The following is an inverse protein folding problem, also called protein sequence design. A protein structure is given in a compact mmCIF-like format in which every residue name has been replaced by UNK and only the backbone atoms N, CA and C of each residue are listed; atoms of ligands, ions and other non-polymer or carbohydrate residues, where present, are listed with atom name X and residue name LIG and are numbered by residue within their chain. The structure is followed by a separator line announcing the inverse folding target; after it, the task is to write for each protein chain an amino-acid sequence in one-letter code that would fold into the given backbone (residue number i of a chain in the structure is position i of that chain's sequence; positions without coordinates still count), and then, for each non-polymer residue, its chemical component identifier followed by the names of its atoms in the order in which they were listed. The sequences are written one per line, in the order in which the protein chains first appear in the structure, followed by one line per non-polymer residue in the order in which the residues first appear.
data_IF_806265957095
#
_entry.id   IF_806265957095
#
_cell.length_a   1.000
_cell.length_b   1.000
_cell.length_c   1.000
_cell.angle_alpha   90.00
_cell.angle_beta   90.00
_cell.angle_gamma   90.00
#
_symmetry.space_group_name_H-M   'P 1'
#
loop_
_entity.id
_entity.type
_entity.pdbx_description
1 polymer ?
#
# COMPACT_ATOMS: atom_id res chain seq x y z
N UNK A 1 23.08 26.58 2.86
CA UNK A 1 23.12 25.80 1.86
C UNK A 1 24.33 24.14 1.67
N UNK A 2 23.50 23.14 2.09
CA UNK A 2 24.56 21.87 2.36
C UNK A 2 25.18 21.67 0.97
N UNK A 3 26.37 21.85 0.60
CA UNK A 3 26.96 21.61 -0.60
C UNK A 3 27.08 20.14 -1.11
N UNK A 4 27.18 18.79 0.08
CA UNK A 4 26.53 17.83 -0.77
C UNK A 4 25.88 16.85 0.22
N UNK A 5 24.71 15.98 0.17
CA UNK A 5 24.67 15.35 0.82
C UNK A 5 24.98 13.58 0.73
N UNK A 6 25.56 13.09 1.07
CA UNK A 6 26.30 11.84 1.41
C UNK A 6 25.09 10.38 1.37
N UNK A 7 25.03 9.91 0.49
CA UNK A 7 24.13 8.31 0.16
C UNK A 7 25.11 7.77 1.35
N UNK A 8 24.86 7.08 2.34
CA UNK A 8 24.85 5.93 3.37
C UNK A 8 24.31 4.96 3.38
N UNK A 9 24.58 3.87 3.79
CA UNK A 9 23.61 2.66 3.94
C UNK A 9 23.08 2.97 5.13
N UNK A 10 23.60 2.94 6.53
CA UNK A 10 22.93 3.59 7.46
C UNK A 10 21.27 4.69 7.29
N UNK A 11 21.83 5.57 6.33
CA UNK A 11 20.54 6.69 5.88
C UNK A 11 19.86 5.85 5.10
N UNK A 12 19.94 5.01 4.03
CA UNK A 12 18.75 4.40 3.56
C UNK A 12 18.20 3.40 4.30
N UNK A 13 18.48 2.84 5.11
CA UNK A 13 18.46 1.35 6.34
C UNK A 13 17.06 2.53 6.77
N UNK A 14 17.27 3.45 7.65
CA UNK A 14 16.80 4.52 7.92
C UNK A 14 15.29 5.22 7.50
N UNK A 15 15.93 5.52 6.31
CA UNK A 15 14.74 5.74 5.15
C UNK A 15 13.68 4.95 5.00
N UNK A 16 14.54 3.83 4.74
CA UNK A 16 12.86 2.12 4.71
C UNK A 16 12.17 2.00 5.63
N UNK A 17 12.77 2.43 7.09
CA UNK A 17 11.77 2.47 8.30
C UNK A 17 11.43 3.57 8.18
N UNK A 18 11.38 4.82 8.24
CA UNK A 18 10.57 5.72 8.27
C UNK A 18 9.49 5.53 6.98
N UNK A 19 9.74 5.32 5.58
CA UNK A 19 8.88 4.78 4.77
C UNK A 19 7.41 4.21 5.54
N UNK A 20 8.01 3.20 5.99
CA UNK A 20 7.35 2.17 6.61
C UNK A 20 6.35 3.25 7.66
N UNK A 21 6.75 3.79 8.65
CA UNK A 21 6.22 4.27 9.52
C UNK A 21 5.13 5.35 9.62
N UNK A 22 6.56 6.19 8.84
CA UNK A 22 5.10 7.18 7.56
C UNK A 22 3.56 6.92 6.76
N UNK A 23 3.81 5.86 6.15
CA UNK A 23 2.67 5.40 5.49
C UNK A 23 1.68 4.62 6.12
N UNK A 24 2.12 3.83 7.18
CA UNK A 24 1.30 3.15 7.90
C UNK A 24 0.42 3.88 8.88
N UNK A 25 1.35 5.08 9.67
CA UNK A 25 0.43 6.07 10.34
C UNK A 25 -0.34 6.78 9.41
N UNK A 26 -0.23 7.14 8.55
CA UNK A 26 -1.49 7.96 7.47
C UNK A 26 -2.74 6.83 7.39
N UNK A 27 -1.97 5.85 7.00
CA UNK A 27 -3.26 4.92 6.10
C UNK A 27 -3.70 4.56 7.34
N UNK A 28 -3.66 4.62 8.78
CA UNK A 28 -4.60 4.10 9.72
C UNK A 28 -5.61 5.19 10.56
N UNK A 29 -5.61 6.45 9.59
CA UNK A 29 -6.07 7.31 9.96
C UNK A 29 -7.39 7.58 8.76
N UNK A 30 -8.67 7.64 8.97
CA UNK A 30 -9.91 7.28 7.93
C UNK A 30 -10.03 8.28 7.41
N UNK A 31 -9.51 9.46 7.76
CA UNK A 31 -9.47 11.25 6.63
C UNK A 31 -8.80 11.14 5.80
N UNK A 32 -7.35 10.00 6.04
CA UNK A 32 -6.52 10.45 4.91
C UNK A 32 -6.90 9.58 3.45
N UNK A 33 -7.02 10.52 2.11
CA UNK A 33 -7.61 10.57 1.41
C UNK A 33 -6.32 9.92 0.02
N UNK A 34 -5.07 10.58 0.80
CA UNK A 34 -4.29 10.59 -0.76
C UNK A 34 -2.97 11.01 -0.12
N UNK A 35 -1.63 10.46 -0.27
CA UNK A 35 -0.17 10.35 -0.10
C UNK A 35 0.57 10.61 -1.22
N UNK A 36 1.09 12.04 -0.62
CA UNK A 36 2.33 12.47 -2.26
C UNK A 36 3.54 12.25 -1.63
N UNK A 37 4.06 11.91 -2.18
CA UNK A 37 5.72 11.77 -2.03
C UNK A 37 6.58 12.71 -2.81
N UNK A 38 7.47 13.55 -2.20
CA UNK A 38 8.38 14.51 -3.68
C UNK A 38 9.53 13.81 -3.69
N UNK A 39 9.27 13.62 -5.43
CA UNK A 39 10.73 13.21 -5.64
C UNK A 39 10.80 11.73 -5.65
N UNK A 40 10.76 11.24 -6.95
CA UNK A 40 11.01 9.58 -7.22
C UNK A 40 12.12 9.22 -7.27
N UNK A 41 13.52 10.16 -7.81
CA UNK A 41 14.66 9.71 -7.59
C UNK A 41 15.78 10.44 -7.05
N UNK A 42 17.23 9.81 -6.65
CA UNK A 42 17.91 10.90 -6.33
C UNK A 42 18.84 11.71 -7.41
N UNK A 43 18.91 11.80 -8.65
CA UNK A 43 18.66 11.88 -9.63
C UNK A 43 18.51 13.49 -9.60
N UNK A 44 17.09 13.50 -9.75
CA UNK A 44 16.17 15.16 -9.88
C UNK A 44 15.75 15.79 -9.03
N UNK A 45 16.53 14.98 -7.38
CA UNK A 45 16.14 15.43 -6.41
C UNK A 45 16.49 17.11 -6.14
N UNK A 46 15.13 17.59 -5.66
CA UNK A 46 15.23 19.27 -5.76
C UNK A 46 16.19 19.78 -4.84
N UNK A 47 16.40 18.97 -3.83
CA UNK A 47 17.59 19.66 -2.85
C UNK A 47 18.90 19.07 -3.34
N UNK A 48 19.30 18.16 -4.04
CA UNK A 48 20.71 17.18 -4.37
C UNK A 48 20.44 16.26 -3.48
N UNK A 49 19.49 16.24 -2.14
CA UNK A 49 19.62 14.90 -1.10
C UNK A 49 19.46 13.54 -1.85
N UNK A 50 19.56 12.67 -0.73
CA UNK A 50 19.10 10.95 -1.32
C UNK A 50 17.60 11.12 -0.98
N UNK A 51 16.70 11.49 -0.90
CA UNK A 51 15.39 12.21 -0.76
C UNK A 51 14.36 10.58 -1.64
N UNK A 52 15.05 10.28 -2.47
CA UNK A 52 14.31 9.50 -3.93
C UNK A 52 14.03 7.64 -3.56
N UNK A 53 13.56 7.52 -3.49
CA UNK A 53 13.13 6.06 -3.66
C UNK A 53 14.26 4.95 -4.96
N UNK A 54 14.77 5.82 -5.85
CA UNK A 54 15.91 5.17 -7.04
C UNK A 54 16.94 6.19 -6.70
N UNK A 55 18.36 5.38 -6.56
CA UNK A 55 19.44 6.02 -6.95
C UNK A 55 20.12 6.64 -7.96
N UNK A 56 20.62 7.60 -8.07
CA UNK A 56 21.32 8.07 -9.48
C UNK A 56 21.49 7.28 -10.35
N UNK A 57 22.36 6.22 -9.98
CA UNK A 57 22.58 4.63 -11.15
C UNK A 57 21.20 4.51 -11.46
N UNK A 58 19.81 4.53 -10.94
CA UNK A 58 18.55 3.80 -11.50
C UNK A 58 18.39 2.71 -10.68
N UNK A 59 19.28 2.10 -9.38
CA UNK A 59 18.97 1.56 -8.63
C UNK A 59 17.99 1.50 -7.69
N UNK A 60 17.26 0.57 -7.28
CA UNK A 60 16.53 0.72 -5.87
C UNK A 60 16.79 0.73 -4.93
N UNK A 61 16.96 1.96 -3.94
CA UNK A 61 16.53 1.79 -2.30
C UNK A 61 16.21 0.91 -1.48
N UNK A 62 16.29 0.49 -0.24
CA UNK A 62 15.48 0.04 0.25
C UNK A 62 14.05 0.06 0.66
N UNK A 63 14.34 2.05 0.76
CA UNK A 63 13.03 2.37 0.86
C UNK A 63 11.88 2.22 -0.47
N UNK A 64 12.58 2.10 -1.26
CA UNK A 64 11.56 1.26 -2.80
C UNK A 64 10.81 0.44 -2.43
N UNK A 65 11.56 -1.06 -2.21
CA UNK A 65 11.32 -2.44 -1.52
C UNK A 65 10.53 -1.98 -0.47
N UNK A 66 10.90 -1.70 0.43
CA UNK A 66 9.96 -1.33 1.86
C UNK A 66 8.39 -0.88 1.40
N UNK A 67 8.29 0.41 0.76
CA UNK A 67 6.96 0.77 -0.14
C UNK A 67 6.28 -0.08 -0.55
N UNK A 68 6.87 -0.85 -1.55
CA UNK A 68 6.41 -1.67 -2.67
C UNK A 68 5.90 -3.07 -1.50
N UNK A 69 6.74 -3.12 -0.95
CA UNK A 69 5.74 -4.58 -0.26
C UNK A 69 4.57 -4.15 0.75
N UNK A 70 4.59 -2.95 1.32
CA UNK A 70 3.47 -2.52 2.46
C UNK A 70 2.10 -1.96 1.24
N UNK A 71 2.77 -1.81 0.20
CA UNK A 71 1.46 -1.74 -0.98
C UNK A 71 0.96 -2.59 -1.17
N UNK A 72 1.84 -3.34 -2.11
CA UNK A 72 1.15 -4.80 -2.84
C UNK A 72 1.55 -5.66 -2.29
N UNK A 73 2.27 -6.43 -0.80
CA UNK A 73 2.26 -7.43 -0.20
C UNK A 73 1.73 -7.31 1.15
N UNK A 74 1.28 -6.42 2.04
CA UNK A 74 0.10 -6.19 3.02
C UNK A 74 -1.54 -5.96 2.59
N UNK A 75 -0.94 -4.41 1.82
CA UNK A 75 -2.52 -3.78 1.68
C UNK A 75 -3.47 -4.34 0.43
N UNK A 76 -3.08 -4.81 -0.37
CA UNK A 76 -3.33 -5.61 -1.73
C UNK A 76 -4.11 -7.08 -1.48
N UNK A 77 -5.29 -7.06 -1.13
CA UNK A 77 -5.62 -8.20 -1.01
C UNK A 77 -5.86 -8.97 -2.59
N UNK A 78 -4.45 -10.29 -2.54
CA UNK A 78 -4.89 -10.81 -3.49
C UNK A 78 -5.89 -11.95 -3.78
N UNK A 79 -6.57 -12.39 -4.63
CA UNK A 79 -7.34 -13.53 -4.72
C UNK A 79 -6.93 -14.79 -3.79
N UNK A 80 -8.43 -14.74 -2.84
CA UNK A 80 -8.38 -15.30 -1.42
C UNK A 80 -9.79 -16.65 -1.89
N UNK A 81 -9.80 -17.57 -1.58
CA UNK A 81 -10.39 -18.70 -1.21
C UNK A 81 -11.00 -18.63 0.27
N UNK A 82 -12.48 -18.77 0.60
CA UNK A 82 -12.50 -18.74 2.13
C UNK A 82 -13.78 -19.48 2.02
N UNK A 83 -14.38 -20.20 2.73
CA UNK A 83 -15.34 -21.13 3.66
C UNK A 83 -16.64 -19.96 3.96
N UNK A 84 -17.80 -20.19 3.64
CA UNK A 84 -18.24 -19.28 4.20
C UNK A 84 -19.33 -19.82 4.89
N UNK A 85 -20.00 -19.18 6.64
CA UNK A 85 -20.71 -20.30 7.55
C UNK A 85 -21.57 -20.83 7.28
N UNK A 86 -22.59 -21.31 8.58
CA UNK A 86 -24.03 -21.70 7.97
C UNK A 86 -25.00 -21.22 7.79
N UNK A 87 -24.51 -19.69 8.08
CA UNK A 87 -25.47 -18.49 6.92
C UNK A 87 -25.06 -18.12 5.93
N UNK A 88 -24.07 -18.24 5.40
CA UNK A 88 -23.28 -18.19 3.64
C UNK A 88 -22.69 -16.62 3.95
N UNK A 89 -22.15 -16.52 5.21
CA UNK A 89 -21.13 -15.10 5.66
C UNK A 89 -19.78 -15.37 5.28
N UNK A 90 -19.31 -14.50 4.86
CA UNK A 90 -17.74 -14.36 4.99
C UNK A 90 -17.01 -12.99 6.02
N UNK A 91 -16.18 -13.35 6.47
CA UNK A 91 -15.20 -12.32 7.51
C UNK A 91 -14.42 -11.97 7.20
N UNK A 92 -13.90 -10.57 6.77
CA UNK A 92 -12.14 -10.35 5.88
C UNK A 92 -12.04 -8.42 6.66
N UNK A 93 -10.79 -8.84 6.55
CA UNK A 93 -9.86 -7.75 7.21
C UNK A 93 -9.36 -6.81 5.88
N UNK A 94 -9.68 -6.07 5.21
CA UNK A 94 -8.87 -5.62 4.15
C UNK A 94 -9.38 -3.94 3.67
N UNK A 95 -8.44 -3.30 2.68
CA UNK A 95 -8.75 -2.41 2.00
C UNK A 95 -10.17 -1.99 1.55
N UNK A 96 -10.33 -0.32 1.80
CA UNK A 96 -11.62 -0.20 0.52
C UNK A 96 -11.17 -0.22 -0.40
N UNK A 97 -12.15 -0.79 -1.07
CA UNK A 97 -11.90 -0.71 -2.61
C UNK A 97 -12.98 -1.62 -3.37
N UNK A 98 -13.19 -1.70 -4.53
CA UNK A 98 -13.89 -2.37 -5.39
C UNK A 98 -13.34 -3.73 -5.31
N UNK A 99 -14.32 -4.65 -4.86
CA UNK A 99 -13.69 -6.18 -5.02
C UNK A 99 -15.20 -7.09 -6.04
N UNK A 100 -14.45 -8.53 -6.39
CA UNK A 100 -15.29 -9.46 -6.83
C UNK A 100 -15.26 -10.32 -5.80
N UNK A 101 -16.54 -11.16 -5.84
CA UNK A 101 -16.95 -12.40 -4.86
C UNK A 101 -17.53 -13.30 -6.24
N UNK A 102 -16.77 -14.49 -5.88
CA UNK A 102 -17.16 -15.60 -6.71
C UNK A 102 -17.69 -16.78 -5.91
N UNK A 103 -18.77 -17.21 -6.21
CA UNK A 103 -19.28 -18.41 -5.55
C UNK A 103 -19.32 -19.91 -6.09
N UNK A 104 -18.83 -20.64 -6.46
CA UNK A 104 -19.53 -21.34 -7.95
C UNK A 104 -19.00 -21.07 -9.51
N UNK A 105 -20.26 -20.73 -10.00
CA UNK A 105 -20.21 -20.24 -11.36
C UNK A 105 -20.57 -18.55 -11.34
N UNK A 106 -21.40 -18.10 -10.27
CA UNK A 106 -21.89 -17.22 -9.93
C UNK A 106 -21.24 -15.95 -9.25
N UNK A 107 -20.92 -14.81 -9.71
CA UNK A 107 -20.03 -13.88 -9.41
C UNK A 107 -21.25 -12.85 -9.17
N UNK A 108 -20.24 -11.41 -8.42
CA UNK A 108 -20.73 -10.09 -7.57
C UNK A 108 -20.11 -8.93 -7.30
N UNK A 109 -20.06 -7.91 -7.47
CA UNK A 109 -19.39 -7.10 -7.10
C UNK A 109 -19.86 -5.89 -5.86
N UNK A 110 -18.86 -6.19 -5.28
CA UNK A 110 -19.16 -4.82 -3.92
C UNK A 110 -18.19 -3.78 -3.48
N UNK A 111 -18.57 -2.31 -3.84
CA UNK A 111 -17.92 -1.60 -2.88
C UNK A 111 -18.03 -1.68 -1.59
N UNK A 112 -16.51 -1.93 -0.90
CA UNK A 112 -16.15 -1.58 0.28
C UNK A 112 -16.02 -0.31 0.91
N UNK A 113 -16.83 0.78 1.43
CA UNK A 113 -16.03 1.65 2.04
C UNK A 113 -14.97 1.48 3.15
N UNK A 114 -14.03 2.77 3.83
CA UNK A 114 -13.67 2.78 4.97
C UNK A 114 -14.89 2.31 6.52
N UNK A 115 -13.72 1.65 7.22
CA UNK A 115 -14.68 1.37 7.94
C UNK A 115 -15.08 0.05 8.15
N UNK A 116 -15.46 -0.23 9.72
CA UNK A 116 -16.55 -1.46 9.69
C UNK A 116 -17.92 -1.54 9.07
N UNK A 117 -18.26 -2.56 7.84
CA UNK A 117 -19.54 -2.34 7.37
C UNK A 117 -19.62 -4.15 7.36
N UNK A 118 -21.32 -4.24 7.14
CA UNK A 118 -21.84 -5.78 6.81
C UNK A 118 -22.40 -5.57 5.64
N UNK A 119 -22.20 -6.29 4.26
CA UNK A 119 -23.05 -5.79 3.24
C UNK A 119 -23.80 -7.22 2.69
N UNK A 120 -24.74 -7.12 2.23
CA UNK A 120 -24.98 -8.23 1.56
C UNK A 120 -24.79 -8.49 -0.02
N UNK A 121 -23.86 -9.35 -0.90
CA UNK A 121 -23.67 -9.18 -2.08
C UNK A 121 -24.38 -10.13 -3.50
N UNK A 122 -25.48 -9.40 -4.17
CA UNK A 122 -26.40 -10.73 -4.72
C UNK A 122 -24.98 -10.99 -5.84
N UNK A 123 -25.03 -12.32 -5.76
CA UNK A 123 -24.28 -13.17 -7.28
C UNK A 123 -25.59 -13.75 -8.17
N UNK A 124 -24.86 -12.94 -9.28
CA UNK A 124 -25.50 -13.56 -10.68
C UNK A 124 -24.44 -15.03 -11.47
N UNK A 125 -25.48 -15.56 -12.16
CA UNK A 125 -24.94 -16.57 -12.67
C UNK A 125 -24.55 -16.45 -14.43
#
# INVERSE_FOLDING_TARGET
MVDNWPTTPAGEERQAAEIIRHYSTLVAHPAVQSITYWGFDDATAWLGAPSGLIRKDGSPKPAYTALQNLIRGEWWLVPVEMIADGEGRISLSVFAGLFEVAAGRSKGTVQLPVGEVQLEVPLAA
#
